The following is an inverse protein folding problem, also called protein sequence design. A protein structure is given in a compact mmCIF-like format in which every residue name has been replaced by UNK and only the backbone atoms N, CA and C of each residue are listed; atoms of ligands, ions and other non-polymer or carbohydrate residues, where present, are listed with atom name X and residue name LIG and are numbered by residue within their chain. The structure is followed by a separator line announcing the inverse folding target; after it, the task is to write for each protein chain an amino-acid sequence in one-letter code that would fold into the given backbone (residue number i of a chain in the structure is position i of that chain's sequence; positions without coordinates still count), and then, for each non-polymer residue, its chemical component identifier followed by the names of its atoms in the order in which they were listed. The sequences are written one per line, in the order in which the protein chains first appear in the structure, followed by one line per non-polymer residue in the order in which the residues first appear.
data_IF_544563818871
#
_entry.id   IF_544563818871
#
_cell.length_a   1.000
_cell.length_b   1.000
_cell.length_c   1.000
_cell.angle_alpha   90.00
_cell.angle_beta   90.00
_cell.angle_gamma   90.00
#
_symmetry.space_group_name_H-M   'P 1'
#
loop_
_entity.id
_entity.type
_entity.pdbx_description
1 polymer ?
#
# COMPACT_ATOMS: atom_id res chain seq x y z
N UNK A 1 -21.50 12.04 0.36
CA UNK A 1 -19.71 11.96 -0.17
C UNK A 1 -19.93 10.52 0.11
N UNK A 2 -19.80 9.59 -1.45
CA UNK A 2 -19.58 7.92 -0.98
C UNK A 2 -18.49 7.45 -0.53
N UNK A 3 -18.12 6.40 0.40
CA UNK A 3 -16.86 6.02 0.78
C UNK A 3 -16.50 5.44 -0.45
N UNK A 4 -15.00 5.38 -0.54
CA UNK A 4 -13.97 4.90 -0.91
C UNK A 4 -14.29 4.03 -0.87
N UNK A 5 -14.02 2.77 -1.91
CA UNK A 5 -13.95 0.87 -1.49
C UNK A 5 -12.84 0.43 -1.98
N UNK A 6 -12.29 -0.10 -1.02
CA UNK A 6 -10.49 -1.33 -1.61
C UNK A 6 -10.82 -2.22 -1.25
N UNK A 7 -10.39 -2.63 -2.54
CA UNK A 7 -10.19 -4.27 -2.32
C UNK A 7 -9.14 -4.60 -3.06
N UNK A 8 -8.17 -6.05 -2.73
CA UNK A 8 -7.51 -7.04 -2.88
C UNK A 8 -7.47 -7.44 -4.32
N UNK A 9 -7.29 -7.20 -4.99
CA UNK A 9 -7.08 -7.73 -6.68
C UNK A 9 -5.77 -8.84 -7.00
N UNK A 10 -5.96 -9.85 -5.85
CA UNK A 10 -5.19 -10.67 -6.11
C UNK A 10 -4.46 -11.46 -7.44
N UNK A 11 -5.51 -11.55 -8.09
CA UNK A 11 -5.51 -11.90 -9.57
C UNK A 11 -4.29 -10.76 -10.64
N UNK A 12 -4.46 -9.95 -10.12
CA UNK A 12 -3.18 -8.70 -10.67
C UNK A 12 -2.22 -7.84 -9.73
N UNK A 13 -2.32 -8.51 -8.86
CA UNK A 13 -1.35 -8.51 -7.70
C UNK A 13 -1.44 -6.99 -7.31
N UNK A 14 -2.60 -6.44 -7.06
CA UNK A 14 -2.74 -5.00 -6.50
C UNK A 14 -3.78 -4.98 -5.50
N UNK A 15 -3.63 -3.87 -4.66
CA UNK A 15 -5.50 -3.16 -4.32
C UNK A 15 -5.27 -1.92 -5.21
N UNK A 16 -6.73 -2.33 -5.23
CA UNK A 16 -7.62 -0.96 -5.82
C UNK A 16 -8.60 0.04 -5.06
N UNK A 17 -8.48 1.04 -4.77
CA UNK A 17 -9.38 1.84 -4.75
C UNK A 17 -10.35 2.45 -5.72
N UNK A 18 -11.93 2.42 -5.03
CA UNK A 18 -12.27 2.71 -5.70
C UNK A 18 -13.56 3.83 -5.34
N UNK A 19 -13.93 4.66 -6.40
CA UNK A 19 -15.21 5.87 -5.94
C UNK A 19 -15.62 5.74 -6.90
N UNK A 20 -17.32 5.85 -6.16
CA UNK A 20 -18.49 6.21 -6.83
C UNK A 20 -18.70 4.70 -8.49
N UNK A 21 -17.49 3.38 -7.56
CA UNK A 21 -17.88 2.08 -8.76
C UNK A 21 -16.73 2.39 -9.82
N UNK A 22 -15.60 3.39 -10.02
CA UNK A 22 -15.04 3.76 -10.77
C UNK A 22 -13.62 3.55 -9.85
N UNK A 23 -12.22 3.20 -10.83
CA UNK A 23 -11.31 2.61 -10.32
C UNK A 23 -10.67 3.99 -10.12
N UNK A 24 -9.96 4.50 -8.81
CA UNK A 24 -9.53 5.62 -8.82
C UNK A 24 -7.67 5.70 -8.33
N UNK A 25 -7.50 4.51 -8.41
CA UNK A 25 -6.06 4.25 -8.02
C UNK A 25 -5.72 2.64 -7.58
N UNK A 26 -4.74 2.71 -7.57
CA UNK A 26 -4.01 1.02 -7.56
C UNK A 26 -2.82 1.32 -6.57
N UNK A 27 -2.21 0.01 -6.20
CA UNK A 27 -0.98 -0.13 -5.13
C UNK A 27 -0.56 -1.63 -5.87
N UNK A 28 0.45 -1.59 -6.74
CA UNK A 28 0.99 -2.99 -6.96
C UNK A 28 2.21 -3.48 -6.32
N UNK A 29 2.11 -4.85 -6.29
CA UNK A 29 2.64 -5.49 -5.06
C UNK A 29 3.23 -6.72 -5.87
N UNK A 30 4.27 -7.67 -5.26
CA UNK A 30 4.58 -8.46 -5.44
C UNK A 30 4.19 -9.77 -4.18
N UNK A 31 3.52 -11.13 -4.41
CA UNK A 31 3.79 -11.87 -3.24
C UNK A 31 4.65 -12.79 -3.21
N UNK A 32 5.51 -13.42 -2.29
CA UNK A 32 5.85 -14.44 -2.13
C UNK A 32 5.72 -15.06 -0.91
N UNK A 33 6.37 -16.21 -0.56
CA UNK A 33 6.48 -17.01 0.98
C UNK A 33 6.64 -15.88 2.41
N UNK A 34 5.78 -15.72 2.87
CA UNK A 34 6.16 -14.92 3.71
C UNK A 34 5.86 -13.27 4.06
N UNK A 35 6.32 -13.00 2.69
CA UNK A 35 6.92 -11.53 2.70
C UNK A 35 5.86 -10.67 1.08
N UNK A 36 5.37 -9.65 0.96
CA UNK A 36 4.50 -8.84 0.13
C UNK A 36 5.81 -7.34 -0.15
N UNK A 37 6.40 -7.06 -1.25
CA UNK A 37 6.78 -6.29 -2.04
C UNK A 37 5.59 -5.05 -2.37
N UNK A 38 5.81 -3.97 -2.48
CA UNK A 38 4.97 -3.05 -2.77
C UNK A 38 5.62 -2.34 -4.06
N UNK A 39 5.26 -2.32 -5.30
CA UNK A 39 6.36 -1.77 -6.36
C UNK A 39 6.06 -0.73 -6.61
N UNK A 40 4.50 -0.44 -6.62
CA UNK A 40 4.07 0.94 -7.35
C UNK A 40 2.91 1.23 -6.79
N UNK A 41 2.83 2.64 -6.94
CA UNK A 41 1.34 3.34 -6.03
C UNK A 41 1.00 4.40 -7.45
N UNK A 42 0.10 4.71 -7.83
CA UNK A 42 -0.79 5.23 -8.41
C UNK A 42 -2.22 5.90 -8.59
N UNK A 43 -2.82 7.37 -8.65
CA UNK A 43 -4.08 7.81 -7.74
C UNK A 43 -4.49 8.44 -9.13
N UNK A 44 -5.33 8.45 -9.99
CA UNK A 44 -5.77 8.79 -11.36
C UNK A 44 -5.75 10.76 -10.57
N UNK A 45 -5.31 11.29 -11.25
CA UNK A 45 -5.13 12.65 -11.61
C UNK A 45 -6.46 13.58 -11.33
N UNK A 46 -7.62 12.71 -11.11
CA UNK A 46 -8.90 13.43 -11.61
C UNK A 46 -9.36 12.85 -9.56
N UNK A 47 -8.76 12.35 -8.95
CA UNK A 47 -9.10 12.16 -7.72
C UNK A 47 -7.74 12.39 -6.51
N UNK A 48 -6.89 13.05 -7.00
CA UNK A 48 -5.51 14.02 -6.62
C UNK A 48 -5.83 14.44 -4.96
N UNK A 49 -5.56 14.70 -4.16
CA UNK A 49 -5.54 16.08 -3.29
C UNK A 49 -7.06 15.30 -2.46
N UNK A 50 -7.74 14.11 -2.49
CA UNK A 50 -8.52 13.74 -1.34
C UNK A 50 -8.07 12.89 -0.59
N UNK A 51 -6.97 12.58 -0.57
CA UNK A 51 -6.09 11.98 0.48
C UNK A 51 -6.78 10.35 0.28
N UNK A 52 -6.42 9.66 -0.89
CA UNK A 52 -7.41 8.20 -1.35
C UNK A 52 -5.79 7.51 -1.36
N UNK A 53 -4.57 8.10 -2.09
CA UNK A 53 -3.00 7.20 -1.32
C UNK A 53 -3.29 6.52 -0.51
N UNK A 54 -3.16 7.67 1.04
CA UNK A 54 -3.08 7.30 2.52
C UNK A 54 -3.60 6.59 2.70
N UNK A 55 -5.24 5.88 2.27
CA UNK A 55 -6.37 5.39 2.62
C UNK A 55 -5.75 4.00 2.20
N UNK A 56 -5.28 3.72 0.26
CA UNK A 56 -4.93 2.98 0.05
C UNK A 56 -3.71 1.96 0.46
N UNK A 57 -2.45 3.31 1.00
CA UNK A 57 -1.41 2.66 1.87
C UNK A 57 -1.79 1.73 2.72
N UNK A 58 -2.92 2.61 3.51
CA UNK A 58 -2.93 1.97 4.72
C UNK A 58 -3.49 0.85 5.02
N UNK A 59 -4.12 0.71 3.86
CA UNK A 59 -5.24 -0.47 4.07
C UNK A 59 -4.65 -1.64 3.30
N UNK A 60 -3.50 -1.68 2.47
CA UNK A 60 -2.63 -2.21 1.69
C UNK A 60 -1.58 -3.03 3.09
N UNK A 61 -1.66 -2.59 4.25
CA UNK A 61 -0.39 -2.08 4.88
C UNK A 61 -1.20 -3.04 6.19
N UNK A 62 -2.37 -2.72 6.01
CA UNK A 62 -3.22 -3.18 7.36
C UNK A 62 -3.38 -5.08 6.89
N UNK A 63 -3.40 -5.18 5.61
CA UNK A 63 -3.67 -6.37 4.92
C UNK A 63 -2.43 -7.24 5.25
N UNK A 64 -1.36 -6.90 4.56
CA UNK A 64 0.03 -7.25 4.95
C UNK A 64 -0.18 -7.80 6.58
N UNK A 65 -0.33 -6.70 7.56
CA UNK A 65 -0.22 -7.38 8.71
C UNK A 65 -1.41 -8.37 9.30
N UNK A 66 -2.55 -8.46 8.60
CA UNK A 66 -3.21 -9.16 9.16
C UNK A 66 -2.50 -10.72 8.50
N UNK A 67 -2.31 -10.64 7.47
CA UNK A 67 -1.27 -11.74 7.38
C UNK A 67 0.00 -12.35 7.26
N UNK A 68 0.26 -11.92 8.42
CA UNK A 68 1.84 -11.72 9.06
C UNK A 68 2.82 -12.47 7.91
N UNK A 69 2.63 -11.01 6.97
CA UNK A 69 3.63 -10.55 5.63
C UNK A 69 4.50 -9.60 6.21
N UNK A 70 6.10 -10.17 6.04
CA UNK A 70 7.15 -8.92 5.83
C UNK A 70 6.94 -7.85 5.13
N UNK A 71 6.63 -7.07 5.09
CA UNK A 71 6.75 -5.68 4.01
C UNK A 71 7.83 -5.21 3.30
N UNK A 72 8.31 -5.19 1.72
CA UNK A 72 9.11 -4.48 1.61
C UNK A 72 8.87 -3.27 0.25
N UNK A 73 8.81 -1.94 1.01
CA UNK A 73 8.81 -0.40 0.46
C UNK A 73 9.34 -0.56 -0.88
N UNK A 74 9.61 -0.77 -1.57
CA UNK A 74 10.64 -0.47 -2.99
C UNK A 74 9.85 0.36 -3.49
N UNK A 75 8.39 0.51 -3.86
CA UNK A 75 7.43 1.69 -4.30
C UNK A 75 7.75 2.92 -3.28
N UNK A 76 8.54 4.11 -3.69
CA UNK A 76 9.03 4.90 -2.99
C UNK A 76 7.81 6.16 -2.18
N UNK A 77 6.32 5.79 -2.99
CA UNK A 77 5.12 6.72 -1.98
C UNK A 77 4.80 5.50 -0.56
N UNK A 78 4.96 4.21 -1.22
CA UNK A 78 4.91 3.38 0.44
C UNK A 78 5.91 3.90 1.49
N UNK A 79 7.06 3.66 1.16
CA UNK A 79 7.97 3.84 1.90
C UNK A 79 7.88 5.45 2.88
N UNK A 80 7.42 6.51 1.96
CA UNK A 80 7.21 7.80 2.59
C UNK A 80 6.02 7.79 3.37
N UNK A 81 5.25 6.91 3.28
CA UNK A 81 3.95 6.97 3.70
C UNK A 81 4.46 5.89 5.56
N UNK A 82 4.90 4.81 5.41
CA UNK A 82 5.50 4.37 6.19
C UNK A 82 6.55 5.73 7.08
N UNK A 83 7.60 6.04 6.74
CA UNK A 83 8.27 7.43 7.53
C UNK A 83 7.60 7.78 8.30
N UNK A 84 6.28 8.62 7.53
CA UNK A 84 5.10 9.27 8.41
C UNK A 84 4.12 8.36 9.10
N UNK A 85 4.05 7.10 9.17
CA UNK A 85 3.36 6.65 10.26
C UNK A 85 4.46 5.12 10.81
N UNK A 86 4.91 5.61 11.86
CA UNK A 86 6.20 4.77 12.65
C UNK A 86 5.70 3.60 13.27
N UNK A 87 4.23 3.47 13.77
CA UNK A 87 3.81 2.29 13.81
C UNK A 87 3.50 1.02 13.04
N UNK A 88 3.79 1.45 11.58
CA UNK A 88 3.93 0.92 10.48
C UNK A 88 5.82 -0.15 10.11
N UNK A 89 6.71 0.44 10.39
CA UNK A 89 7.71 0.51 10.77
C UNK A 89 8.10 -1.30 11.25
N UNK A 90 7.67 -1.24 12.15
CA UNK A 90 7.34 -2.82 12.06
C UNK A 90 7.38 -4.07 11.33
N UNK A 91 6.58 -3.54 10.72
CA UNK A 91 6.48 -4.27 9.15
C UNK A 91 7.41 -5.01 8.21
N UNK A 92 8.07 -3.89 8.05
CA UNK A 92 9.60 -3.89 7.42
C UNK A 92 10.48 -4.65 8.51
N UNK A 93 11.22 -5.88 7.95
CA UNK A 93 12.24 -6.58 8.51
C UNK A 93 13.58 -5.85 9.11
N UNK A 94 13.69 -6.21 10.09
CA UNK A 94 14.59 -5.41 10.90
C UNK A 94 16.03 -4.85 9.70
N UNK A 95 16.43 -6.23 9.47
CA UNK A 95 17.33 -6.38 8.29
C UNK A 95 17.16 -5.48 7.21
N UNK A 96 16.10 -5.32 6.89
CA UNK A 96 15.61 -4.47 5.45
C UNK A 96 15.84 -2.89 5.52
N UNK A 97 15.11 -2.57 7.25
CA UNK A 97 15.00 -1.12 7.28
C UNK A 97 16.20 0.00 6.74
N UNK A 98 17.45 -0.63 6.68
CA UNK A 98 18.31 0.29 6.15
C UNK A 98 18.44 0.40 4.83
N UNK A 99 18.04 -0.63 4.06
CA UNK A 99 17.60 -0.49 2.37
C UNK A 99 16.70 0.94 2.28
N UNK A 100 15.59 1.05 2.64
CA UNK A 100 14.59 1.95 3.31
C UNK A 100 15.05 2.87 3.53
N UNK A 101 16.09 3.03 4.34
CA UNK A 101 16.50 4.45 4.94
C UNK A 101 14.98 4.40 6.10
N UNK A 102 14.64 3.58 6.82
CA UNK A 102 13.54 3.49 7.85
C UNK A 102 14.13 3.22 9.20
#
# INVERSE_FOLDING_TARGET
MTEPMILDVAEWSRFEIHVDGRLAGFANYRAEPGKITFTHTEIDSMYEGQGLGGKLARFALDNARKRGLAVHPDCPFIRGWIEKHPDYVDLVPLEARPQYAL
#
